data_IF_762617565949
#
_entry.id   IF_762617565949
#
_cell.length_a   1.000
_cell.length_b   1.000
_cell.length_c   1.000
_cell.angle_alpha   90.00
_cell.angle_beta   90.00
_cell.angle_gamma   90.00
#
_symmetry.space_group_name_H-M   'P 1'
#
loop_
_entity.id
_entity.type
_entity.pdbx_description
1 polymer ?
#
# COMPACT_ATOMS: atom_id res chain seq x y z
N UNK A 1 8.29 70.33 -65.74
CA UNK A 1 8.15 70.48 -66.95
C UNK A 1 7.01 69.51 -67.22
N UNK A 2 5.78 70.16 -68.05
CA UNK A 2 5.75 70.77 -69.10
C UNK A 2 4.46 71.51 -68.90
N UNK A 3 4.40 73.01 -69.29
CA UNK A 3 4.08 74.13 -69.88
C UNK A 3 3.38 73.49 -70.72
N UNK A 4 1.63 73.68 -71.45
CA UNK A 4 1.20 73.41 -72.72
C UNK A 4 0.01 74.49 -72.54
N UNK A 5 0.37 75.57 -73.34
CA UNK A 5 -0.43 76.32 -74.02
C UNK A 5 -1.92 76.97 -73.75
N UNK A 6 -2.46 77.41 -72.80
CA UNK A 6 -3.46 78.64 -73.40
C UNK A 6 -3.32 79.54 -74.67
N UNK A 7 -4.74 78.50 -75.34
CA UNK A 7 -4.70 79.14 -76.33
C UNK A 7 -5.94 79.51 -76.16
N UNK A 8 -5.94 80.82 -76.35
CA UNK A 8 -7.55 81.95 -76.32
C UNK A 8 -7.84 81.43 -77.73
N UNK A 9 -9.27 80.87 -77.96
CA UNK A 9 -9.94 81.10 -79.23
C UNK A 9 -10.64 82.44 -79.10
N UNK A 10 -10.29 83.43 -79.30
CA UNK A 10 -10.78 85.06 -79.73
C UNK A 10 -11.95 84.46 -81.23
N UNK A 11 -13.50 83.99 -81.06
CA UNK A 11 -14.19 83.84 -82.10
C UNK A 11 -15.04 85.64 -82.27
N UNK A 12 -14.73 86.37 -82.69
CA UNK A 12 -15.66 87.76 -83.00
C UNK A 12 -17.26 87.26 -82.84
N UNK A 13 -17.82 88.17 -82.86
CA UNK A 13 -19.20 88.80 -82.73
C UNK A 13 -19.63 88.28 -84.22
N UNK A 14 -21.18 87.95 -84.52
CA UNK A 14 -21.48 87.33 -85.71
C UNK A 14 -22.46 88.46 -86.77
N UNK A 15 -21.80 88.22 -88.00
CA UNK A 15 -21.97 88.88 -88.80
C UNK A 15 -23.40 88.76 -89.11
N UNK A 16 -24.60 89.75 -89.02
CA UNK A 16 -25.87 89.81 -89.86
C UNK A 16 -26.08 89.44 -90.74
N UNK A 17 -26.26 88.10 -91.17
CA UNK A 17 -26.79 87.39 -92.28
C UNK A 17 -28.23 87.70 -92.59
N UNK A 18 -28.90 87.93 -93.70
CA UNK A 18 -30.11 88.05 -93.80
C UNK A 18 -31.20 86.92 -92.78
N UNK A 19 -31.68 87.70 -92.30
CA UNK A 19 -33.22 86.90 -91.70
C UNK A 19 -34.24 86.74 -93.22
N UNK A 20 -34.44 85.50 -93.91
CA UNK A 20 -35.11 85.38 -94.87
C UNK A 20 -36.48 85.24 -93.07
N UNK A 21 -37.89 86.00 -93.41
CA UNK A 21 -38.99 85.58 -92.80
C UNK A 21 -39.32 84.02 -93.11
N UNK A 22 -39.06 83.53 -92.40
CA UNK A 22 -39.36 82.36 -91.38
C UNK A 22 -40.64 82.62 -91.17
N UNK A 23 -41.57 81.96 -91.28
CA UNK A 23 -43.70 82.18 -90.26
C UNK A 23 -42.85 81.69 -89.14
N UNK A 24 -43.44 82.60 -88.79
CA UNK A 24 -43.36 83.01 -86.71
C UNK A 24 -42.79 81.74 -86.05
N UNK A 25 -43.93 81.06 -86.51
CA UNK A 25 -43.81 79.58 -86.34
C UNK A 25 -42.43 78.38 -86.06
N UNK A 26 -41.88 78.67 -86.79
CA UNK A 26 -40.91 78.18 -87.66
C UNK A 26 -39.51 78.74 -86.46
N UNK A 27 -39.14 80.15 -86.20
CA UNK A 27 -38.72 80.51 -85.30
C UNK A 27 -38.66 79.82 -83.98
N UNK A 28 -40.17 80.24 -83.22
CA UNK A 28 -40.63 79.71 -82.15
C UNK A 28 -39.93 78.55 -82.00
N UNK A 29 -40.57 77.46 -83.30
CA UNK A 29 -39.82 75.70 -83.20
C UNK A 29 -38.69 76.23 -82.68
N UNK A 30 -37.67 76.58 -83.32
CA UNK A 30 -36.30 76.01 -83.32
C UNK A 30 -35.98 77.19 -81.86
N UNK A 31 -36.13 78.07 -81.39
CA UNK A 31 -35.87 78.82 -80.17
C UNK A 31 -36.20 77.77 -78.90
N UNK A 32 -37.68 76.86 -79.35
CA UNK A 32 -38.11 75.68 -78.45
C UNK A 32 -36.86 74.90 -78.09
N UNK A 33 -36.90 74.36 -79.23
CA UNK A 33 -35.47 73.09 -79.40
C UNK A 33 -34.44 73.38 -78.96
N UNK A 34 -33.67 75.09 -79.16
CA UNK A 34 -32.89 74.89 -78.56
C UNK A 34 -32.50 75.14 -76.90
N UNK A 35 -33.92 75.50 -76.69
CA UNK A 35 -33.94 76.03 -75.36
C UNK A 35 -34.10 74.06 -74.92
N UNK A 36 -35.16 73.28 -75.07
CA UNK A 36 -35.27 71.93 -74.89
C UNK A 36 -33.74 71.19 -74.69
N UNK A 37 -32.76 71.49 -76.00
CA UNK A 37 -32.10 70.88 -75.62
C UNK A 37 -30.72 71.48 -74.52
N UNK A 38 -30.32 72.74 -74.42
CA UNK A 38 -30.27 73.48 -73.06
C UNK A 38 -30.96 72.79 -71.76
N UNK A 39 -32.00 72.79 -71.53
CA UNK A 39 -32.55 72.13 -70.55
C UNK A 39 -32.30 70.25 -70.30
N UNK A 40 -31.72 69.83 -71.42
CA UNK A 40 -31.84 68.41 -71.53
C UNK A 40 -29.98 68.44 -71.10
N UNK A 41 -29.00 69.30 -71.60
CA UNK A 41 -28.29 69.27 -71.23
C UNK A 41 -27.61 70.22 -69.54
N UNK A 42 -28.15 70.77 -68.97
CA UNK A 42 -28.33 71.07 -67.65
C UNK A 42 -28.52 69.91 -66.82
N UNK A 43 -29.98 69.09 -67.29
CA UNK A 43 -30.11 67.57 -66.59
C UNK A 43 -29.06 66.60 -66.21
N UNK A 44 -28.45 66.89 -67.74
CA UNK A 44 -27.46 65.74 -68.02
C UNK A 44 -26.24 66.40 -67.07
N UNK A 45 -25.85 67.08 -66.98
CA UNK A 45 -24.37 68.39 -66.66
C UNK A 45 -24.70 67.48 -64.78
N UNK A 46 -25.95 68.40 -64.25
CA UNK A 46 -26.40 67.83 -63.28
C UNK A 46 -26.28 66.40 -62.59
N UNK A 47 -26.63 65.49 -63.50
CA UNK A 47 -26.52 63.93 -63.35
C UNK A 47 -24.83 63.66 -63.33
N UNK A 48 -24.13 64.08 -64.53
CA UNK A 48 -22.61 63.96 -64.15
C UNK A 48 -22.27 64.35 -63.53
N UNK A 49 -22.54 65.77 -62.38
CA UNK A 49 -22.12 66.01 -61.45
C UNK A 49 -22.46 65.08 -60.55
N UNK A 50 -23.21 64.82 -60.22
CA UNK A 50 -23.83 63.85 -58.73
C UNK A 50 -23.21 62.72 -59.12
N UNK A 51 -23.46 62.18 -60.41
CA UNK A 51 -22.44 60.68 -60.47
C UNK A 51 -20.65 61.16 -60.16
N UNK A 52 -19.83 62.12 -60.22
CA UNK A 52 -17.92 62.43 -60.17
C UNK A 52 -18.59 62.94 -58.66
N UNK A 53 -19.32 63.55 -57.90
CA UNK A 53 -19.53 63.06 -56.75
C UNK A 53 -19.55 61.92 -56.08
N UNK A 54 -20.36 61.30 -56.03
CA UNK A 54 -20.33 59.80 -56.21
C UNK A 54 -19.02 59.21 -56.02
N UNK A 55 -18.35 59.07 -57.29
CA UNK A 55 -17.23 58.33 -57.47
C UNK A 55 -16.24 59.00 -56.57
N UNK A 56 -16.02 60.43 -56.43
CA UNK A 56 -15.31 61.06 -55.27
C UNK A 56 -15.17 60.14 -53.86
N UNK A 57 -16.65 60.28 -53.15
CA UNK A 57 -17.03 59.91 -52.34
C UNK A 57 -16.59 58.01 -52.31
N UNK A 58 -17.04 57.02 -53.19
CA UNK A 58 -16.18 55.92 -53.30
C UNK A 58 -14.68 55.93 -53.47
N UNK A 59 -14.21 56.96 -54.29
CA UNK A 59 -12.76 56.32 -53.97
C UNK A 59 -12.15 57.45 -52.55
N UNK A 60 -12.68 57.87 -52.07
CA UNK A 60 -12.20 58.10 -50.76
C UNK A 60 -12.75 57.28 -49.92
N UNK A 61 -13.42 56.50 -49.40
CA UNK A 61 -13.30 55.24 -48.71
C UNK A 61 -12.67 54.12 -49.58
N UNK A 62 -12.64 53.69 -50.57
CA UNK A 62 -11.67 53.03 -51.28
C UNK A 62 -10.09 53.36 -50.47
N UNK A 63 -9.60 55.07 -50.22
CA UNK A 63 -8.63 54.78 -50.42
C UNK A 63 -8.42 54.92 -48.44
N UNK A 64 -9.38 55.24 -47.62
CA UNK A 64 -9.60 54.84 -46.16
C UNK A 64 -9.11 53.44 -46.00
N UNK A 65 -10.01 52.26 -46.87
CA UNK A 65 -10.09 50.61 -46.37
C UNK A 65 -8.82 50.34 -47.11
N UNK A 66 -8.20 50.68 -47.82
CA UNK A 66 -6.63 50.09 -48.44
C UNK A 66 -5.62 50.59 -47.44
N UNK A 67 -5.76 52.12 -46.79
CA UNK A 67 -4.92 52.82 -45.52
C UNK A 67 -5.18 51.77 -44.61
N UNK A 68 -6.06 51.20 -44.27
CA UNK A 68 -6.60 50.16 -43.05
C UNK A 68 -6.12 48.64 -43.04
N UNK A 69 -5.88 48.10 -44.48
CA UNK A 69 -5.70 47.36 -44.85
C UNK A 69 -3.97 47.12 -44.65
N UNK A 70 -3.53 48.45 -45.00
CA UNK A 70 -1.95 48.46 -45.30
C UNK A 70 -1.31 48.57 -43.37
N UNK A 71 -2.41 49.26 -42.93
CA UNK A 71 -1.95 49.22 -41.35
C UNK A 71 -2.21 48.10 -40.94
N UNK A 72 -3.10 47.53 -40.87
CA UNK A 72 -3.43 45.84 -40.55
C UNK A 72 -2.36 45.09 -40.96
N UNK A 73 -1.98 44.61 -42.15
CA UNK A 73 -0.96 44.36 -42.99
C UNK A 73 0.64 44.47 -41.67
N UNK A 74 0.85 45.77 -41.84
CA UNK A 74 2.02 45.98 -40.92
C UNK A 74 2.11 45.23 -39.69
N UNK A 75 0.87 45.21 -38.58
CA UNK A 75 0.84 44.89 -37.57
C UNK A 75 1.17 43.56 -37.50
N UNK A 76 0.09 42.53 -38.39
CA UNK A 76 0.76 41.37 -38.85
C UNK A 76 2.00 41.19 -38.49
N UNK A 77 2.61 41.80 -39.38
CA UNK A 77 4.44 41.65 -40.24
C UNK A 77 5.13 41.66 -38.32
N UNK A 78 4.66 42.94 -37.57
CA UNK A 78 5.31 42.54 -36.89
C UNK A 78 5.20 41.88 -35.85
N UNK A 79 4.07 41.49 -35.41
CA UNK A 79 3.41 40.09 -34.51
C UNK A 79 3.96 38.86 -35.29
N UNK A 80 4.08 38.91 -36.47
CA UNK A 80 4.73 37.47 -37.07
C UNK A 80 6.37 37.75 -36.88
N UNK A 81 7.38 39.21 -37.04
CA UNK A 81 8.56 38.97 -35.87
C UNK A 81 8.62 38.76 -34.50
N UNK A 82 7.74 39.58 -34.18
CA UNK A 82 7.54 38.95 -32.30
C UNK A 82 7.51 37.52 -32.30
N UNK A 83 6.59 36.75 -32.33
CA UNK A 83 6.68 35.34 -32.24
C UNK A 83 7.59 34.35 -32.88
N UNK A 84 8.04 34.92 -33.79
CA UNK A 84 9.62 33.89 -34.71
C UNK A 84 10.67 34.41 -33.35
N UNK A 85 11.00 35.51 -33.29
CA UNK A 85 11.83 36.00 -31.96
C UNK A 85 12.01 35.25 -30.85
N UNK A 86 10.54 34.84 -30.41
CA UNK A 86 10.03 34.61 -29.21
C UNK A 86 10.56 32.90 -28.85
N UNK A 87 10.02 32.09 -30.01
CA UNK A 87 10.40 31.02 -30.72
C UNK A 87 11.64 30.61 -30.61
N UNK A 88 12.56 31.43 -31.78
CA UNK A 88 13.57 31.51 -31.63
C UNK A 88 14.68 30.91 -30.16
N UNK A 89 14.05 32.06 -29.17
CA UNK A 89 14.67 32.22 -27.77
C UNK A 89 14.16 31.11 -26.79
N UNK A 90 13.11 31.06 -27.14
CA UNK A 90 12.96 29.24 -26.73
C UNK A 90 13.43 28.37 -26.73
N UNK A 91 13.26 27.94 -28.45
CA UNK A 91 14.26 27.12 -29.15
C UNK A 91 15.47 26.71 -28.22
N UNK A 92 16.54 28.29 -28.46
CA UNK A 92 18.07 28.34 -27.61
C UNK A 92 17.81 27.99 -26.09
N UNK A 93 16.69 28.15 -25.43
CA UNK A 93 16.56 27.76 -23.92
C UNK A 93 16.40 26.45 -23.98
N UNK A 94 15.64 26.02 -24.84
CA UNK A 94 15.44 24.61 -24.67
C UNK A 94 16.95 23.56 -24.98
N UNK A 95 17.17 24.14 -25.93
CA UNK A 95 18.52 23.25 -26.86
C UNK A 95 20.21 23.82 -24.83
N UNK A 96 19.84 24.58 -24.66
CA UNK A 96 20.82 24.80 -23.76
C UNK A 96 20.35 24.07 -22.63
N UNK A 97 18.98 24.09 -21.92
CA UNK A 97 18.40 22.94 -21.01
C UNK A 97 18.93 21.57 -21.72
N UNK A 98 18.95 21.03 -22.93
CA UNK A 98 18.83 19.40 -22.93
C UNK A 98 20.16 19.02 -22.89
N UNK A 99 21.38 20.02 -23.70
CA UNK A 99 22.93 19.62 -23.38
C UNK A 99 23.26 19.77 -21.68
N UNK A 100 22.53 20.89 -20.75
CA UNK A 100 22.76 20.77 -19.32
C UNK A 100 22.31 18.95 -18.79
N UNK A 101 21.40 18.86 -19.32
CA UNK A 101 20.86 17.58 -18.78
C UNK A 101 21.61 16.76 -19.42
N UNK A 102 22.21 16.08 -20.73
CA UNK A 102 23.06 15.46 -21.09
C UNK A 102 24.04 15.52 -20.47
N UNK A 103 25.11 16.44 -19.79
CA UNK A 103 25.88 16.45 -19.28
C UNK A 103 26.02 15.96 -18.17
N UNK A 104 24.78 16.30 -17.30
CA UNK A 104 24.33 16.01 -15.95
C UNK A 104 24.62 14.44 -15.81
N UNK A 105 23.76 13.80 -17.15
CA UNK A 105 23.62 12.53 -17.54
C UNK A 105 25.11 11.65 -17.10
N UNK A 106 25.88 12.12 -17.91
CA UNK A 106 27.02 11.33 -18.46
C UNK A 106 27.84 11.60 -17.02
N UNK A 107 28.07 12.88 -16.47
CA UNK A 107 28.63 12.73 -14.85
C UNK A 107 28.06 11.70 -13.75
N UNK A 108 26.45 11.52 -13.99
CA UNK A 108 26.09 10.42 -13.09
C UNK A 108 26.45 9.54 -13.67
N UNK A 109 26.04 8.62 -14.83
CA UNK A 109 26.79 7.52 -15.47
C UNK A 109 28.21 6.83 -14.55
N UNK A 110 28.87 8.41 -15.09
CA UNK A 110 30.85 7.30 -14.37
C UNK A 110 30.41 7.67 -12.73
N UNK A 111 29.50 8.22 -12.29
CA UNK A 111 29.43 8.30 -10.40
C UNK A 111 29.09 6.76 -10.21
N UNK A 112 27.83 6.17 -11.11
CA UNK A 112 27.25 5.25 -10.87
C UNK A 112 28.66 4.07 -10.93
N UNK A 113 29.20 3.89 -12.48
CA UNK A 113 29.77 3.37 -12.62
C UNK A 113 31.19 3.18 -11.69
N UNK A 114 31.91 4.32 -11.28
CA UNK A 114 32.59 4.47 -9.88
C UNK A 114 32.27 3.62 -8.25
N UNK A 115 30.68 4.01 -8.15
CA UNK A 115 30.06 3.39 -6.45
C UNK A 115 30.40 1.57 -7.24
N UNK A 116 29.92 1.17 -8.74
CA UNK A 116 29.73 -0.05 -8.97
C UNK A 116 31.06 -0.96 -8.51
N UNK A 117 32.05 0.01 -8.99
CA UNK A 117 33.08 -0.66 -8.88
C UNK A 117 34.06 -0.92 -7.73
N UNK A 118 33.98 0.46 -6.50
CA UNK A 118 34.01 0.64 -5.10
C UNK A 118 33.28 -0.54 -4.35
N UNK A 119 31.93 -0.75 -4.76
CA UNK A 119 30.96 -2.20 -4.06
C UNK A 119 31.13 -3.33 -4.31
N UNK A 120 31.82 -3.63 -5.78
CA UNK A 120 32.73 -4.78 -6.15
C UNK A 120 33.90 -5.23 -4.97
N UNK A 121 34.58 -3.89 -4.95
CA UNK A 121 35.78 -4.58 -4.05
C UNK A 121 35.66 -4.37 -2.79
N UNK A 122 34.86 -3.78 -2.37
CA UNK A 122 33.88 -3.96 -0.92
C UNK A 122 34.01 -5.18 -0.69
N UNK A 123 32.92 -5.96 -1.80
CA UNK A 123 32.41 -7.36 -1.11
C UNK A 123 33.47 -8.43 -1.24
N UNK A 124 34.20 -8.01 -2.86
CA UNK A 124 35.72 -8.89 -2.37
C UNK A 124 36.26 -9.15 -1.18
N UNK A 125 36.26 -7.95 -0.54
CA UNK A 125 36.80 -7.75 0.66
C UNK A 125 36.47 -8.37 1.98
N UNK A 126 35.27 -8.46 1.95
CA UNK A 126 34.66 -8.93 2.91
C UNK A 126 34.72 -10.09 2.79
N UNK A 127 34.48 -10.69 1.74
CA UNK A 127 34.63 -12.30 1.63
C UNK A 127 35.63 -12.74 1.69
N UNK A 128 36.86 -11.92 1.68
CA UNK A 128 38.68 -11.95 2.30
C UNK A 128 38.76 -12.38 3.62
N UNK A 129 37.42 -10.99 3.92
CA UNK A 129 38.08 -10.60 5.86
C UNK A 129 37.22 -12.17 6.16
N UNK A 130 35.89 -12.65 5.42
CA UNK A 130 35.14 -13.70 5.96
C UNK A 130 36.07 -15.04 6.12
N UNK A 131 36.63 -15.11 5.05
CA UNK A 131 37.89 -16.44 4.96
C UNK A 131 38.83 -16.36 6.14
N UNK A 132 39.62 -15.30 6.32
CA UNK A 132 40.31 -15.30 7.11
C UNK A 132 39.87 -15.43 8.67
N UNK A 133 38.64 -14.45 8.89
CA UNK A 133 38.22 -14.81 10.53
C UNK A 133 37.35 -16.79 10.56
N UNK A 134 37.32 -17.20 9.38
CA UNK A 134 36.91 -18.63 9.27
C UNK A 134 38.61 -19.15 9.35
N UNK A 135 39.34 -18.92 9.22
CA UNK A 135 41.06 -19.81 9.40
C UNK A 135 41.42 -19.60 10.80
N UNK A 136 41.10 -17.77 11.39
CA UNK A 136 41.33 -17.48 13.14
C UNK A 136 40.50 -18.46 13.90
N UNK A 137 39.26 -18.63 14.01
CA UNK A 137 38.48 -19.41 14.19
C UNK A 137 38.92 -20.56 14.40
N UNK A 138 39.52 -21.53 13.32
CA UNK A 138 39.71 -22.44 13.38
C UNK A 138 41.22 -23.00 14.10
N UNK A 139 42.12 -21.96 14.01
CA UNK A 139 43.59 -21.87 14.24
C UNK A 139 43.14 -21.36 16.30
N UNK A 140 41.89 -20.65 16.22
CA UNK A 140 41.72 -21.17 17.91
C UNK A 140 41.36 -21.98 18.63
N UNK A 141 40.66 -22.84 18.19
CA UNK A 141 40.14 -24.22 18.24
C UNK A 141 41.07 -25.45 18.54
N UNK A 142 42.33 -25.59 17.46
CA UNK A 142 43.59 -25.99 17.73
C UNK A 142 44.56 -25.39 18.61
N UNK A 143 44.22 -24.55 19.11
CA UNK A 143 45.48 -23.37 20.02
C UNK A 143 45.02 -23.73 21.55
N UNK A 144 46.01 -24.54 21.99
CA UNK A 144 46.09 -25.33 23.51
C UNK A 144 46.15 -23.57 24.77
N UNK A 145 44.68 -23.99 25.39
CA UNK A 145 44.29 -22.91 26.37
C UNK A 145 45.20 -22.00 26.66
N UNK A 146 46.96 -22.29 26.90
CA UNK A 146 47.89 -21.37 27.97
C UNK A 146 48.93 -20.96 26.86
N UNK A 147 48.91 -21.39 25.65
CA UNK A 147 49.40 -20.32 24.90
C UNK A 147 48.92 -19.24 23.72
N UNK A 148 49.27 -17.97 23.32
CA UNK A 148 48.95 -17.18 22.13
C UNK A 148 48.92 -17.99 21.08
N UNK A 149 47.50 -17.94 20.46
CA UNK A 149 47.68 -18.78 18.97
C UNK A 149 48.85 -18.21 18.02
N UNK A 150 49.67 -17.09 18.03
CA UNK A 150 50.29 -16.52 17.04
C UNK A 150 51.68 -16.90 17.90
N UNK A 151 52.32 -17.55 18.78
CA UNK A 151 53.47 -18.09 19.21
C UNK A 151 53.45 -19.44 19.24
N UNK A 152 52.21 -20.21 19.10
CA UNK A 152 52.22 -21.58 18.90
C UNK A 152 52.37 -21.97 17.47
N UNK A 153 51.73 -21.60 16.59
CA UNK A 153 51.93 -21.73 15.26
C UNK A 153 53.01 -21.36 14.41
N UNK A 154 54.36 -21.75 15.02
CA UNK A 154 56.11 -21.01 14.80
C UNK A 154 55.74 -21.61 13.12
N UNK A 155 55.47 -22.60 12.77
CA UNK A 155 55.79 -23.35 11.36
C UNK A 155 54.58 -24.03 10.40
N UNK A 156 54.25 -24.28 9.34
CA UNK A 156 53.18 -24.85 8.98
C UNK A 156 53.08 -26.33 9.26
N UNK A 157 54.05 -26.75 9.22
CA UNK A 157 54.08 -28.31 9.56
C UNK A 157 53.51 -28.23 11.17
N UNK A 158 53.84 -27.28 12.25
CA UNK A 158 53.40 -27.77 13.64
C UNK A 158 51.49 -27.50 14.06
N UNK A 159 50.84 -27.13 12.79
CA UNK A 159 49.21 -27.40 12.22
C UNK A 159 48.86 -29.02 11.81
N UNK A 160 50.23 -28.95 10.43
CA UNK A 160 49.91 -30.55 9.88
C UNK A 160 50.27 -31.54 11.10
N UNK A 161 51.01 -31.56 11.87
CA UNK A 161 51.32 -32.52 13.23
C UNK A 161 50.03 -32.38 14.26
N UNK A 162 49.83 -31.87 14.52
CA UNK A 162 48.51 -31.48 15.46
C UNK A 162 47.15 -31.90 14.88
N UNK A 163 47.10 -31.20 13.16
CA UNK A 163 45.87 -32.26 12.98
C UNK A 163 45.97 -33.96 12.68
N UNK A 164 47.07 -34.16 12.28
CA UNK A 164 47.37 -35.59 12.45
C UNK A 164 47.43 -36.15 13.75
N UNK A 165 47.54 -35.78 14.83
CA UNK A 165 47.55 -36.20 15.83
C UNK A 165 45.66 -36.33 16.44
N UNK A 166 45.47 -35.31 16.16
CA UNK A 166 43.72 -35.15 15.89
C UNK A 166 43.28 -36.07 15.73
N UNK A 167 43.64 -36.58 14.38
CA UNK A 167 43.10 -37.55 13.25
C UNK A 167 43.45 -39.05 13.77
N UNK A 168 44.90 -39.36 13.95
CA UNK A 168 44.79 -40.79 15.03
C UNK A 168 44.09 -40.54 16.44
N UNK A 169 43.83 -39.69 17.14
CA UNK A 169 43.15 -39.83 18.22
C UNK A 169 41.20 -39.98 17.81
N UNK A 170 40.67 -39.48 16.59
CA UNK A 170 39.45 -39.65 16.73
C UNK A 170 39.06 -40.90 15.56
N UNK A 171 40.60 -41.53 15.04
CA UNK A 171 40.38 -42.87 14.28
C UNK A 171 40.71 -43.57 15.81
N UNK A 172 41.67 -43.68 16.88
CA UNK A 172 41.61 -44.45 17.55
C UNK A 172 40.21 -44.47 18.83
N UNK A 173 39.55 -43.21 18.75
CA UNK A 173 38.16 -43.88 19.36
C UNK A 173 37.16 -44.15 18.61
N UNK A 174 37.30 -43.86 17.21
CA UNK A 174 36.05 -44.80 16.31
C UNK A 174 36.41 -46.09 16.20
N UNK A 175 37.38 -46.51 16.31
CA UNK A 175 38.19 -48.28 16.55
C UNK A 175 38.15 -48.70 17.77
N UNK A 176 37.99 -47.67 18.84
CA UNK A 176 37.39 -48.39 20.05
C UNK A 176 36.08 -48.23 20.00
N UNK A 177 35.22 -47.29 19.70
CA UNK A 177 33.84 -47.65 19.64
C UNK A 177 33.39 -49.05 19.08
N UNK A 178 33.81 -49.36 17.83
CA UNK A 178 33.40 -50.51 16.80
C UNK A 178 33.95 -51.60 18.01
N UNK A 179 34.63 -51.86 18.01
CA UNK A 179 35.24 -52.64 19.67
C UNK A 179 34.33 -52.59 20.50
N UNK A 180 34.33 -51.97 21.35
CA UNK A 180 33.53 -52.10 22.37
C UNK A 180 31.88 -52.20 22.00
N UNK A 181 31.28 -51.68 20.55
CA UNK A 181 30.32 -52.33 20.01
C UNK A 181 30.42 -53.58 19.96
N UNK A 182 30.83 -54.15 19.37
CA UNK A 182 31.19 -56.07 18.95
C UNK A 182 30.80 -56.29 19.99
N UNK A 183 31.81 -56.33 21.25
CA UNK A 183 31.78 -56.77 23.01
C UNK A 183 30.12 -56.52 23.45
N UNK A 184 29.82 -55.61 23.00
CA UNK A 184 28.08 -54.99 23.72
C UNK A 184 27.39 -56.39 22.54
N UNK A 185 27.25 -56.24 21.30
CA UNK A 185 26.78 -57.36 20.54
C UNK A 185 26.79 -58.73 21.29
N UNK A 186 27.83 -59.04 21.35
CA UNK A 186 28.03 -60.36 21.45
C UNK A 186 28.10 -60.51 23.02
N UNK A 187 28.26 -60.01 23.87
CA UNK A 187 27.04 -59.95 25.19
C UNK A 187 25.58 -60.41 25.23
N UNK A 188 25.39 -59.28 24.44
CA UNK A 188 24.08 -59.04 24.35
C UNK A 188 23.51 -60.47 23.87
N UNK A 189 24.08 -61.22 22.55
CA UNK A 189 23.32 -62.48 22.33
C UNK A 189 23.59 -63.18 23.04
N UNK A 190 24.72 -63.57 23.71
CA UNK A 190 24.57 -64.76 24.75
C UNK A 190 23.49 -64.12 26.00
N UNK A 191 23.20 -63.13 26.27
CA UNK A 191 22.16 -63.14 27.67
C UNK A 191 21.21 -63.21 26.78
N UNK A 192 20.87 -62.58 25.10
CA UNK A 192 19.38 -62.79 24.81
C UNK A 192 19.44 -64.82 24.74
N UNK A 193 20.34 -64.93 24.56
CA UNK A 193 19.95 -66.45 24.23
C UNK A 193 19.85 -67.36 25.75
N UNK A 194 20.82 -66.95 27.00
CA UNK A 194 19.90 -67.79 28.34
C UNK A 194 18.79 -66.79 28.27
N UNK A 195 18.40 -65.96 28.21
CA UNK A 195 17.02 -65.12 28.32
C UNK A 195 16.01 -66.19 28.03
N UNK A 196 16.12 -66.61 26.58
CA UNK A 196 15.10 -67.62 25.91
C UNK A 196 15.39 -68.53 26.22
N UNK A 197 16.16 -69.24 26.74
CA UNK A 197 16.76 -70.59 27.21
C UNK A 197 15.53 -70.51 29.00
N UNK A 198 16.18 -69.68 29.80
CA UNK A 198 15.37 -69.74 30.64
C UNK A 198 13.75 -69.55 30.73
N UNK A 199 13.22 -68.41 30.03
CA UNK A 199 12.05 -68.17 29.75
C UNK A 199 11.05 -69.80 29.46
N UNK A 200 11.95 -70.48 28.17
CA UNK A 200 11.49 -71.73 27.69
C UNK A 200 11.10 -72.52 29.09
N UNK A 201 12.41 -72.66 30.40
CA UNK A 201 12.29 -73.42 31.31
C UNK A 201 11.04 -72.95 32.20
N UNK A 202 10.97 -72.06 32.27
CA UNK A 202 10.12 -70.82 33.26
C UNK A 202 8.51 -71.07 32.63
N UNK A 203 8.28 -71.24 30.84
CA UNK A 203 7.04 -71.56 30.42
C UNK A 203 6.59 -73.25 30.71
N UNK A 204 7.56 -74.18 30.76
CA UNK A 204 7.45 -75.12 31.13
C UNK A 204 7.01 -75.50 31.90
N UNK A 205 7.68 -75.14 33.29
CA UNK A 205 7.44 -74.79 34.49
C UNK A 205 5.59 -74.24 35.08
N UNK A 206 5.42 -73.22 33.97
CA UNK A 206 4.23 -72.85 34.74
C UNK A 206 3.23 -73.34 33.58
N UNK A 207 3.06 -74.19 32.86
CA UNK A 207 2.35 -75.40 32.39
C UNK A 207 2.64 -76.16 32.99
N UNK A 208 3.71 -76.83 33.91
CA UNK A 208 3.35 -77.86 34.97
C UNK A 208 2.77 -77.54 35.83
N UNK A 209 2.92 -76.11 36.76
CA UNK A 209 1.65 -75.45 37.40
C UNK A 209 0.50 -75.43 37.05
N UNK A 210 -0.01 -75.40 35.55
CA UNK A 210 -1.29 -75.17 35.36
C UNK A 210 -1.68 -76.90 35.40
N UNK A 211 -1.08 -77.85 35.50
CA UNK A 211 -1.53 -79.50 35.33
C UNK A 211 -1.41 -79.88 36.61
N UNK A 212 -1.00 -79.30 37.70
CA UNK A 212 -0.79 -79.54 39.23
C UNK A 212 -2.44 -78.69 39.55
N UNK A 213 -2.64 -77.91 39.33
CA UNK A 213 -3.84 -76.65 39.80
C UNK A 213 -5.14 -77.26 39.35
N UNK A 214 -4.99 -78.32 39.26
CA UNK A 214 -6.52 -79.09 39.74
C UNK A 214 -6.78 -79.63 41.01
N UNK A 215 -6.63 -78.94 41.70
CA UNK A 215 -6.95 -78.72 43.28
C UNK A 215 -7.40 -77.31 43.69
N UNK A 216 -9.19 -77.32 43.67
CA UNK A 216 -9.89 -75.78 44.07
C UNK A 216 -9.13 -74.74 44.90
N UNK A 217 -8.35 -73.77 43.85
CA UNK A 217 -8.05 -72.40 45.00
C UNK A 217 -9.67 -71.91 44.94
N UNK A 218 -9.95 -71.93 46.36
CA UNK A 218 -11.01 -71.20 47.01
C UNK A 218 -11.01 -69.60 46.42
N UNK A 219 -12.24 -69.06 46.05
CA UNK A 219 -12.29 -67.78 45.23
C UNK A 219 -12.46 -66.97 46.48
N UNK A 220 -11.09 -65.87 47.11
CA UNK A 220 -11.50 -64.99 47.64
C UNK A 220 -11.97 -63.85 46.80
N UNK A 221 -13.36 -63.46 47.37
CA UNK A 221 -13.80 -62.30 47.05
C UNK A 221 -12.83 -61.43 47.77
N UNK A 222 -12.53 -60.53 46.69
CA UNK A 222 -12.11 -59.48 46.36
C UNK A 222 -13.19 -58.59 45.39
N UNK A 223 -14.12 -58.24 45.64
CA UNK A 223 -15.03 -56.78 45.07
C UNK A 223 -14.55 -55.91 46.46
N UNK A 224 -13.83 -55.21 46.38
CA UNK A 224 -13.92 -53.54 47.26
C UNK A 224 -13.67 -52.56 45.93
N UNK A 225 -14.42 -52.19 45.12
CA UNK A 225 -14.76 -50.94 44.05
C UNK A 225 -14.19 -50.26 44.61
N UNK A 226 -12.84 -49.58 44.57
CA UNK A 226 -12.10 -48.43 44.67
C UNK A 226 -12.78 -47.32 44.00
N UNK A 227 -13.47 -46.63 44.42
CA UNK A 227 -14.26 -45.21 43.81
C UNK A 227 -13.31 -44.28 43.35
N UNK A 228 -12.47 -44.77 43.84
CA UNK A 228 -11.54 -43.57 43.87
C UNK A 228 -10.44 -44.04 42.45
N UNK A 229 -10.48 -45.11 42.06
CA UNK A 229 -9.89 -46.08 40.24
C UNK A 229 -10.92 -45.32 39.36
N UNK A 230 -11.81 -45.13 39.68
CA UNK A 230 -13.27 -45.00 38.73
C UNK A 230 -13.18 -43.21 38.38
N UNK A 231 -12.67 -42.73 39.33
CA UNK A 231 -12.76 -41.05 39.16
C UNK A 231 -11.59 -40.91 38.39
N UNK A 232 -10.36 -41.80 38.74
CA UNK A 232 -9.33 -41.22 38.39
C UNK A 232 -9.26 -41.96 36.82
N UNK A 233 -9.95 -43.08 36.37
CA UNK A 233 -10.07 -43.02 34.88
C UNK A 233 -11.02 -42.51 34.43
N UNK A 234 -11.98 -41.56 35.09
CA UNK A 234 -12.81 -40.84 34.24
C UNK A 234 -11.97 -39.04 33.89
N UNK A 235 -10.82 -38.64 35.12
CA UNK A 235 -10.23 -38.00 34.83
C UNK A 235 -9.08 -38.28 33.53
N UNK A 236 -8.42 -39.32 33.62
CA UNK A 236 -7.92 -39.63 32.41
C UNK A 236 -8.37 -39.28 30.95
N UNK A 237 -9.46 -39.85 31.11
CA UNK A 237 -10.57 -40.29 29.42
C UNK A 237 -10.63 -38.56 29.37
N UNK A 238 -11.16 -37.85 30.12
CA UNK A 238 -11.20 -36.65 29.99
C UNK A 238 -9.84 -35.89 29.63
N UNK A 239 -8.88 -35.91 30.25
CA UNK A 239 -7.45 -35.41 29.82
C UNK A 239 -7.32 -36.02 28.42
N UNK A 240 -7.66 -36.82 28.02
CA UNK A 240 -7.53 -37.44 26.25
C UNK A 240 -8.11 -36.82 25.42
N UNK A 241 -9.52 -36.92 25.82
CA UNK A 241 -10.17 -36.14 25.26
C UNK A 241 -9.67 -34.26 24.53
N UNK A 242 -9.59 -33.64 25.85
CA UNK A 242 -8.74 -31.97 25.23
C UNK A 242 -7.37 -32.40 24.64
N UNK A 243 -6.38 -32.98 25.04
CA UNK A 243 -5.55 -33.49 24.05
C UNK A 243 -5.08 -34.13 22.50
N UNK A 244 -6.69 -34.76 22.48
CA UNK A 244 -7.21 -35.13 20.88
C UNK A 244 -7.61 -33.56 20.76
N UNK A 245 -8.66 -32.59 20.86
CA UNK A 245 -9.35 -31.99 20.46
C UNK A 245 -8.01 -30.72 20.35
N UNK A 246 -6.62 -30.58 21.13
CA UNK A 246 -5.71 -29.31 20.88
C UNK A 246 -5.12 -29.56 19.65
N UNK A 247 -4.82 -31.19 19.52
CA UNK A 247 -4.13 -31.91 18.21
C UNK A 247 -4.77 -31.71 17.03
N UNK A 248 -6.17 -31.74 17.11
CA UNK A 248 -6.87 -31.76 15.85
C UNK A 248 -6.85 -30.26 14.97
N UNK A 249 -7.15 -28.99 16.09
CA UNK A 249 -6.80 -27.86 16.08
C UNK A 249 -5.68 -27.59 15.63
N UNK A 250 -4.30 -27.97 15.89
CA UNK A 250 -2.88 -27.70 15.79
C UNK A 250 -2.79 -28.46 14.15
N UNK A 251 -2.76 -29.71 14.12
CA UNK A 251 -2.46 -29.94 12.93
C UNK A 251 -3.39 -30.13 12.05
N UNK A 252 -4.74 -30.40 11.94
CA UNK A 252 -5.78 -30.58 10.84
C UNK A 252 -5.49 -32.16 10.76
N UNK A 253 -5.03 -32.80 11.41
CA UNK A 253 -5.04 -34.65 11.17
C UNK A 253 -5.82 -35.42 12.08
N UNK A 254 -6.33 -36.08 11.85
CA UNK A 254 -7.61 -37.06 12.86
C UNK A 254 -6.46 -38.38 12.17
N UNK A 255 -5.04 -38.23 13.00
CA UNK A 255 -4.68 -39.06 13.13
C UNK A 255 -4.64 -40.82 14.42
N UNK A 256 -5.05 -41.71 14.38
CA UNK A 256 -5.42 -42.72 15.11
C UNK A 256 -4.15 -43.31 15.88
N UNK A 257 -3.51 -42.12 16.41
CA UNK A 257 -2.40 -42.21 17.35
C UNK A 257 -2.30 -42.16 18.72
N UNK A 258 -1.76 -42.84 20.03
CA UNK A 258 -1.68 -43.16 21.33
C UNK A 258 -1.68 -41.54 21.57
N UNK A 259 -2.28 -41.34 22.83
CA UNK A 259 -2.88 -40.09 23.43
C UNK A 259 -1.23 -39.56 23.92
N UNK A 260 0.28 -40.73 24.36
CA UNK A 260 0.92 -39.90 24.66
C UNK A 260 2.31 -39.57 23.13
N UNK A 261 1.62 -40.14 22.05
CA UNK A 261 2.38 -39.69 21.25
C UNK A 261 1.98 -39.04 20.23
N UNK A 262 0.36 -38.33 20.64
CA UNK A 262 -0.01 -36.81 20.56
C UNK A 262 0.59 -36.27 21.19
N UNK A 263 0.90 -35.94 22.46
CA UNK A 263 1.65 -34.86 23.26
C UNK A 263 2.95 -34.58 23.03
N UNK A 264 3.55 -36.04 22.57
CA UNK A 264 5.17 -35.94 22.14
C UNK A 264 5.05 -34.71 21.16
N UNK A 265 4.19 -35.34 20.06
CA UNK A 265 4.70 -34.15 18.90
C UNK A 265 3.64 -32.94 19.04
N UNK A 266 3.27 -32.83 19.70
CA UNK A 266 2.70 -31.25 20.37
C UNK A 266 3.86 -30.88 21.24
N UNK A 267 4.87 -31.46 22.15
CA UNK A 267 5.90 -30.90 22.50
C UNK A 267 6.88 -30.33 21.90
N UNK A 268 7.26 -31.62 20.89
CA UNK A 268 8.31 -31.31 19.69
C UNK A 268 8.24 -30.13 18.70
N UNK A 269 6.97 -29.94 18.64
CA UNK A 269 6.40 -28.62 17.75
C UNK A 269 6.89 -27.48 18.10
N UNK A 270 6.04 -27.25 19.37
CA UNK A 270 6.33 -26.14 20.41
C UNK A 270 7.77 -25.78 20.67
N UNK A 271 8.59 -26.93 20.57
CA UNK A 271 9.90 -26.71 20.77
C UNK A 271 10.60 -26.38 19.23
N UNK A 272 10.21 -26.45 18.48
CA UNK A 272 10.36 -26.36 17.47
C UNK A 272 10.27 -24.64 17.19
N UNK A 273 9.14 -24.21 17.39
CA UNK A 273 8.39 -22.77 17.80
C UNK A 273 9.22 -22.11 18.45
N UNK A 274 9.38 -22.46 19.75
CA UNK A 274 10.17 -21.81 20.71
C UNK A 274 12.08 -21.13 19.78
N UNK A 275 12.55 -22.25 19.72
CA UNK A 275 13.81 -22.29 18.38
C UNK A 275 13.69 -21.67 17.84
N UNK A 276 12.70 -21.42 16.99
CA UNK A 276 12.86 -20.53 15.78
C UNK A 276 12.40 -18.93 16.42
N UNK A 277 11.34 -18.70 17.53
CA UNK A 277 11.45 -17.57 18.19
C UNK A 277 12.47 -16.71 18.81
N UNK A 278 13.21 -18.03 19.20
CA UNK A 278 14.69 -17.20 19.56
C UNK A 278 15.86 -16.52 18.50
N UNK A 279 15.55 -17.47 17.24
CA UNK A 279 15.99 -16.64 16.19
C UNK A 279 15.82 -15.59 15.91
N UNK A 280 14.59 -14.81 16.01
CA UNK A 280 13.55 -14.21 15.66
C UNK A 280 14.47 -12.76 16.35
N UNK A 281 14.75 -11.49 15.83
CA UNK A 281 15.36 -10.42 16.17
C UNK A 281 14.11 -9.74 17.08
N UNK A 282 14.72 -9.37 18.67
CA UNK A 282 13.81 -9.19 19.61
C UNK A 282 13.29 -8.17 19.43
N UNK A 283 13.93 -7.22 18.03
CA UNK A 283 13.55 -5.78 17.45
C UNK A 283 12.39 -5.54 16.91
N UNK A 284 12.24 -6.89 16.17
CA UNK A 284 11.16 -6.84 15.39
C UNK A 284 10.20 -7.96 16.02
N UNK A 285 10.05 -8.26 16.93
CA UNK A 285 9.03 -9.12 17.94
C UNK A 285 8.25 -7.46 18.56
N UNK A 286 9.10 -7.04 18.98
CA UNK A 286 8.38 -4.84 19.86
C UNK A 286 7.85 -4.65 18.66
N UNK A 287 8.53 -4.11 17.36
CA UNK A 287 8.00 -3.39 16.47
C UNK A 287 6.42 -4.17 15.82
N UNK A 288 6.34 -5.60 15.76
CA UNK A 288 5.35 -6.56 15.10
C UNK A 288 4.22 -6.66 16.49
N UNK A 289 4.45 -6.26 17.84
CA UNK A 289 3.79 -6.36 18.98
C UNK A 289 3.12 -4.72 18.82
N UNK A 290 3.86 -3.76 18.75
CA UNK A 290 3.72 -2.64 18.31
C UNK A 290 2.91 -2.41 17.61
N UNK A 291 2.90 -3.09 16.74
CA UNK A 291 1.67 -3.07 15.69
C UNK A 291 0.70 -3.36 15.59
N UNK A 292 0.56 -4.93 15.97
CA UNK A 292 -0.84 -5.71 16.44
C UNK A 292 -1.41 -4.66 17.80
N UNK A 293 -0.82 -4.13 18.61
CA UNK A 293 -1.34 -3.28 19.62
C UNK A 293 -1.84 -1.75 19.38
N UNK A 294 -1.33 -1.16 17.94
CA UNK A 294 -1.73 -0.24 17.38
C UNK A 294 -3.43 -0.68 16.40
N UNK A 295 -2.84 -1.82 15.92
CA UNK A 295 -4.02 -2.38 14.83
C UNK A 295 -5.52 -2.50 16.38
N UNK A 296 -5.34 -3.19 17.32
CA UNK A 296 -6.18 -3.71 18.82
C UNK A 296 -6.71 -2.29 18.87
N UNK A 297 -5.88 -1.08 19.12
CA UNK A 297 -6.20 -0.11 19.64
C UNK A 297 -6.83 0.81 18.57
N UNK A 298 -6.82 1.02 16.96
CA UNK A 298 -7.83 1.37 16.37
C UNK A 298 -8.82 0.72 16.06
N UNK A 299 -9.01 -0.73 16.27
CA UNK A 299 -9.87 -1.41 16.01
C UNK A 299 -11.02 -1.07 17.58
N UNK A 300 -10.55 -1.08 18.36
CA UNK A 300 -11.52 -0.54 19.33
C UNK A 300 -11.95 0.86 19.18
N UNK A 301 -11.30 1.92 19.03
CA UNK A 301 -11.53 3.53 18.68
C UNK A 301 -12.61 3.32 17.76
N UNK A 302 -12.37 2.46 16.57
CA UNK A 302 -13.44 2.73 15.10
C UNK A 302 -14.87 1.78 15.53
N UNK A 303 -14.54 0.62 16.75
CA UNK A 303 -15.94 0.28 17.29
C UNK A 303 -16.91 1.49 18.19
N UNK A 304 -16.01 1.63 18.71
CA UNK A 304 -16.50 2.84 19.71
C UNK A 304 -16.93 3.74 18.93
N UNK A 305 -16.23 4.35 18.09
CA UNK A 305 -17.40 5.55 16.86
C UNK A 305 -18.27 5.29 16.54
N UNK A 306 -18.12 3.90 15.69
CA UNK A 306 -19.63 3.52 15.10
C UNK A 306 -20.56 2.72 16.43
N UNK A 307 -20.82 2.35 17.30
CA UNK A 307 -21.33 2.15 18.64
C UNK A 307 -22.49 3.45 19.17
N UNK A 308 -21.43 5.25 18.86
CA UNK A 308 -21.55 6.06 19.31
C UNK A 308 -22.54 6.90 17.75
N UNK A 309 -22.13 6.36 16.67
CA UNK A 309 -22.57 7.05 15.64
C UNK A 309 -24.06 6.09 15.52
N UNK A 310 -23.85 4.64 15.98
CA UNK A 310 -25.59 4.22 15.71
C UNK A 310 -26.41 5.16 16.95
N UNK A 311 -26.08 5.14 17.95
CA UNK A 311 -26.68 5.69 19.10
C UNK A 311 -27.20 7.52 18.56
N UNK A 312 -26.32 7.51 18.23
CA UNK A 312 -26.34 9.33 17.51
C UNK A 312 -27.51 9.15 16.45
N UNK A 313 -27.69 8.08 14.95
CA UNK A 313 -28.51 8.03 14.59
C UNK A 313 -29.85 7.34 15.00
N UNK A 314 -29.57 6.89 16.03
CA UNK A 314 -31.00 6.32 17.14
C UNK A 314 -32.03 7.55 17.57
N UNK A 315 -31.10 8.42 18.09
CA UNK A 315 -31.46 9.70 18.83
C UNK A 315 -31.88 10.85 17.73
N UNK A 316 -31.73 10.61 16.31
CA UNK A 316 -32.17 11.65 15.85
C UNK A 316 -32.98 10.88 14.93
N UNK A 317 -33.09 9.55 14.56
CA UNK A 317 -34.57 9.25 13.96
C UNK A 317 -35.33 9.32 15.15
N UNK A 318 -35.74 9.30 16.05
CA UNK A 318 -36.62 9.49 17.17
C UNK A 318 -36.63 10.57 17.36
N UNK A 319 -35.91 11.41 17.02
CA UNK A 319 -36.37 12.96 17.11
C UNK A 319 -37.00 13.41 15.94
N UNK A 320 -37.22 12.87 14.44
CA UNK A 320 -37.52 12.95 13.33
C UNK A 320 -38.83 12.37 13.85
N UNK A 321 -38.92 11.01 14.10
CA UNK A 321 -40.49 10.55 13.87
C UNK A 321 -41.02 11.44 15.32
N UNK A 322 -40.56 11.89 16.10
CA UNK A 322 -41.44 12.72 17.21
C UNK A 322 -41.55 13.93 16.29
N UNK A 323 -40.80 14.69 14.93
CA UNK A 323 -41.55 15.94 14.74
C UNK A 323 -42.46 15.81 13.57
N UNK A 324 -42.10 14.10 13.28
CA UNK A 324 -43.29 14.07 12.55
C UNK A 324 -44.87 13.57 12.65
N UNK A 325 -44.66 13.39 13.99
CA UNK A 325 -45.85 12.95 14.57
C UNK A 325 -47.25 14.01 14.57
N UNK A 326 -47.88 14.10 14.68
CA UNK A 326 -48.93 15.04 14.40
C UNK A 326 -49.21 15.62 16.05
N UNK A 327 -48.70 16.95 15.98
CA UNK A 327 -49.11 17.96 17.28
C UNK A 327 -50.52 17.26 17.85
N UNK A 328 -50.65 16.61 19.22
CA UNK A 328 -51.74 16.51 20.13
C UNK A 328 -52.14 18.24 20.47
N UNK A 329 -53.17 18.30 19.74
CA UNK A 329 -53.93 19.55 20.15
C UNK A 329 -54.78 19.02 21.36
N UNK A 330 -54.49 19.61 22.62
CA UNK A 330 -55.27 19.36 24.51
C UNK A 330 -56.54 20.22 23.50
N UNK A 331 -57.55 19.95 23.54
CA UNK A 331 -58.86 20.59 23.49
C UNK A 331 -59.73 20.71 24.64
N UNK A 332 -59.24 21.78 25.74
CA UNK A 332 -59.88 21.68 27.38
C UNK A 332 -58.84 21.89 28.02
N UNK A 333 -59.48 22.90 29.25
CA UNK A 333 -58.95 23.32 30.13
C UNK A 333 -58.32 22.16 31.35
N UNK A 334 -56.75 22.60 31.27
CA UNK A 334 -56.01 21.32 31.56
C UNK A 334 -56.54 20.94 33.09
N UNK A 335 -56.87 19.87 33.44
CA UNK A 335 -56.89 19.32 34.88
C UNK A 335 -55.88 18.90 35.25
N UNK A 336 -55.48 20.17 36.58
CA UNK A 336 -54.07 19.90 37.05
C UNK A 336 -54.49 18.53 38.38
N UNK A 337 -54.34 17.31 37.99
CA UNK A 337 -54.03 16.62 39.31
C UNK A 337 -53.42 16.83 40.16
N UNK A 338 -53.71 16.89 41.54
CA UNK A 338 -52.82 17.15 42.84
C UNK A 338 -51.75 16.27 42.75
N UNK A 339 -50.73 16.54 42.39
CA UNK A 339 -49.44 15.99 42.15
C UNK A 339 -48.77 15.23 43.77
N UNK A 340 -49.62 14.06 44.28
CA UNK A 340 -48.55 13.53 45.63
C UNK A 340 -47.45 13.87 45.38
N UNK A 341 -46.61 13.38 46.74
CA UNK A 341 -45.22 13.75 46.11
C UNK A 341 -44.60 12.36 45.66
N UNK A 342 -43.77 11.98 44.60
CA UNK A 342 -43.11 11.08 44.49
C UNK A 342 -42.90 10.36 45.46
N UNK A 343 -43.64 8.80 45.65
CA UNK A 343 -42.53 7.61 46.61
C UNK A 343 -42.03 7.21 45.41
N UNK A 344 -40.54 7.36 46.03
CA UNK A 344 -39.54 6.88 45.20
C UNK A 344 -39.32 5.84 45.43
N UNK A 345 -40.42 4.54 44.51
CA UNK A 345 -40.00 3.28 44.65
C UNK A 345 -38.63 2.81 44.22
N UNK A 346 -37.50 2.77 44.97
CA UNK A 346 -36.43 2.22 44.52
C UNK A 346 -36.88 0.69 44.46
N UNK A 347 -36.50 0.33 43.22
CA UNK A 347 -36.70 -0.66 42.43
C UNK A 347 -35.60 -1.63 43.17
N UNK A 348 -35.86 -2.55 44.15
CA UNK A 348 -34.81 -3.34 44.63
C UNK A 348 -34.13 -4.14 43.78
N UNK A 349 -34.48 -3.99 42.47
CA UNK A 349 -33.43 -4.57 41.44
C UNK A 349 -32.16 -3.31 41.00
N UNK A 350 -32.64 -1.75 40.79
CA UNK A 350 -31.73 -0.90 40.49
C UNK A 350 -30.62 -0.54 41.74
N UNK A 351 -31.10 -0.66 42.96
CA UNK A 351 -30.29 -0.91 44.07
C UNK A 351 -28.98 -2.48 44.14
N UNK A 352 -29.71 -3.29 43.87
CA UNK A 352 -29.02 -4.62 43.10
C UNK A 352 -28.08 -4.04 42.30
N UNK A 353 -28.19 -3.91 40.87
CA UNK A 353 -27.59 -3.82 40.20
C UNK A 353 -26.42 -2.67 40.15
N UNK A 354 -26.99 -1.41 40.84
CA UNK A 354 -25.75 -0.51 41.48
C UNK A 354 -24.89 -0.93 42.50
N UNK A 355 -25.19 -1.91 43.58
CA UNK A 355 -24.19 -2.94 44.56
C UNK A 355 -23.42 -3.40 44.03
N UNK A 356 -23.44 -4.28 42.47
CA UNK A 356 -22.72 -5.16 41.39
C UNK A 356 -21.56 -4.19 41.00
N UNK A 357 -22.34 -3.14 40.00
CA UNK A 357 -21.38 -2.67 39.75
C UNK A 357 -20.22 -1.78 40.88
N UNK A 358 -20.54 -1.42 41.82
CA UNK A 358 -19.88 -1.09 42.81
C UNK A 358 -19.01 -2.16 43.36
N UNK A 359 -19.25 -3.25 43.73
CA UNK A 359 -18.53 -4.20 43.92
C UNK A 359 -17.13 -4.88 42.42
N UNK A 360 -17.99 -4.60 41.53
CA UNK A 360 -17.11 -4.80 40.54
C UNK A 360 -16.23 -3.48 39.86
N UNK A 361 -16.22 -2.39 40.60
CA UNK A 361 -15.64 -1.56 40.59
C UNK A 361 -14.24 -1.87 41.90
N UNK A 362 -14.63 -2.05 42.69
CA UNK A 362 -13.92 -2.10 44.17
C UNK A 362 -13.08 -3.43 43.94
N UNK A 363 -13.37 -4.89 43.18
CA UNK A 363 -12.40 -5.56 42.80
C UNK A 363 -11.65 -5.12 41.67
N UNK A 364 -12.13 -4.33 41.08
CA UNK A 364 -11.31 -3.71 39.41
C UNK A 364 -10.06 -2.76 40.30
N UNK A 365 -10.31 -1.87 41.09
CA UNK A 365 -9.09 -1.15 41.98
C UNK A 365 -8.34 -1.83 42.63
N UNK A 366 -9.16 -2.81 43.33
CA UNK A 366 -8.22 -2.80 44.52
C UNK A 366 -8.13 -4.54 44.84
N UNK A 367 -8.73 -5.47 43.78
CA UNK A 367 -8.58 -6.59 43.51
C UNK A 367 -7.18 -7.30 43.77
N UNK A 368 -6.37 -7.96 44.29
CA UNK A 368 -5.32 -8.74 44.34
C UNK A 368 -5.01 -9.25 42.74
N UNK A 369 -4.08 -8.35 42.43
CA UNK A 369 -3.43 -9.05 40.85
C UNK A 369 -2.26 -10.17 41.55
N UNK A 370 -2.82 -11.47 41.59
CA UNK A 370 -1.98 -12.35 42.01
C UNK A 370 -0.92 -12.63 40.82
N UNK A 371 0.39 -12.09 40.62
CA UNK A 371 1.38 -12.38 40.10
C UNK A 371 2.01 -13.81 39.46
#
# INVERSE_FOLDING_TARGET
MSAVDNKEVGISPPVAEHQQRQQMDEFIGQRREIFFVQLLIDRKNKEIQRIQNLRKTEKKNIAEEEAKIAETSNQYKMTQNQIDAELSREKKNMEAAIKARTQSQKVLKQKTLYVDAITSENMKNEETLNTYKTYKAFLQKMTPPDVPMFEFFNSPQVLLDEIEKVENENLFLIQHYQEMQFEQETVTAVVKSEINKTTAESDDLINAIGKLNKIEQFQLINDKENKENEILDDELTTLARIVTNTYEECFNETADVNTLTRLERLENELEMLYREMMKIDPDFIKSKQAEKDKKRREEQRKAKAEELQKEQARKHKQALLRAQMPVKRKTGRPVRERTLPIKLNRNPIDEKQKLIEEQAQEIFLFGNIEY
#
